data_IF_793418118155
#
_entry.id   IF_793418118155
#
_cell.length_a   1.000
_cell.length_b   1.000
_cell.length_c   1.000
_cell.angle_alpha   90.00
_cell.angle_beta   90.00
_cell.angle_gamma   90.00
#
_symmetry.space_group_name_H-M   'P 1'
#
loop_
_entity.id
_entity.type
_entity.pdbx_description
1 polymer ?
#
# COMPACT_ATOMS: atom_id res chain seq x y z
N UNK A 1 14.49 21.59 -0.52
CA UNK A 1 13.99 21.03 -1.94
C UNK A 1 13.05 19.69 -1.13
N UNK A 2 11.92 19.74 -1.81
CA UNK A 2 10.88 18.40 -1.56
C UNK A 2 10.78 17.48 -1.95
N UNK A 3 11.04 16.15 -1.12
CA UNK A 3 10.86 15.43 -1.90
C UNK A 3 9.45 14.65 -1.59
N UNK A 4 8.93 14.62 -3.36
CA UNK A 4 7.83 14.22 -3.49
C UNK A 4 7.45 12.61 -3.75
N UNK A 5 6.91 11.76 -3.07
CA UNK A 5 6.82 10.36 -3.34
C UNK A 5 5.86 10.57 -4.43
N UNK A 6 5.38 9.77 -5.32
CA UNK A 6 4.75 10.14 -6.42
C UNK A 6 3.39 8.61 -5.78
N UNK A 7 4.25 7.70 -5.64
CA UNK A 7 3.28 6.02 -5.56
C UNK A 7 3.88 5.55 -3.77
N UNK A 8 2.90 5.52 -2.97
CA UNK A 8 3.61 5.07 -1.42
C UNK A 8 2.18 4.50 -1.14
N UNK A 9 2.55 3.38 -0.19
CA UNK A 9 1.21 2.96 0.26
C UNK A 9 0.95 2.84 1.87
N UNK A 10 0.05 3.38 2.36
CA UNK A 10 -0.06 2.87 3.91
C UNK A 10 -0.79 1.03 4.00
N UNK A 11 -0.26 0.88 5.11
CA UNK A 11 -1.12 -0.50 5.62
C UNK A 11 -1.23 -0.40 7.15
N UNK A 12 -2.51 -1.12 7.43
CA UNK A 12 -3.19 -0.98 8.36
C UNK A 12 -3.31 -2.13 8.59
N UNK A 13 -2.72 -3.09 9.95
CA UNK A 13 -2.02 -4.44 10.31
C UNK A 13 -3.28 -4.46 11.08
N UNK A 14 -4.30 -5.03 10.89
CA UNK A 14 -5.12 -5.85 12.22
C UNK A 14 -4.47 -7.59 12.49
N UNK A 15 -5.74 -7.67 13.27
CA UNK A 15 -5.42 -9.39 13.81
C UNK A 15 -5.29 -10.54 12.56
N UNK A 16 -6.00 -10.34 12.04
CA UNK A 16 -6.39 -11.60 10.31
C UNK A 16 -6.09 -10.86 9.14
N UNK A 17 -6.53 -9.24 9.15
CA UNK A 17 -5.81 -9.03 8.05
C UNK A 17 -5.04 -7.29 7.79
N UNK A 18 -4.65 -7.70 6.59
CA UNK A 18 -4.27 -6.28 6.30
C UNK A 18 -5.14 -5.22 4.98
N UNK A 19 -4.67 -4.07 5.87
CA UNK A 19 -5.94 -3.11 4.64
C UNK A 19 -4.69 -2.44 3.81
N UNK A 20 -4.56 -2.32 2.61
CA UNK A 20 -3.26 -1.33 1.89
C UNK A 20 -4.27 -0.15 1.36
N UNK A 21 -3.44 0.51 1.05
CA UNK A 21 -3.82 1.22 0.36
C UNK A 21 -2.80 2.28 -0.15
N UNK A 22 -2.93 2.21 -1.74
CA UNK A 22 -1.65 2.89 -2.30
C UNK A 22 -2.43 4.15 -3.07
N UNK A 23 -1.59 5.04 -2.71
CA UNK A 23 -1.71 6.41 -3.38
C UNK A 23 -1.37 6.79 -4.42
N UNK A 24 -1.24 7.35 -5.68
CA UNK A 24 -0.67 7.85 -7.21
C UNK A 24 -1.14 8.88 -7.06
N UNK A 25 -0.18 9.73 -6.77
CA UNK A 25 -0.09 11.57 -7.23
C UNK A 25 0.15 11.71 -8.52
N UNK A 26 -0.51 12.50 -9.29
CA UNK A 26 -0.20 12.63 -11.28
C UNK A 26 -0.43 14.22 -10.88
N UNK A 27 -0.01 15.24 -11.41
CA UNK A 27 0.06 16.57 -11.07
C UNK A 27 -1.15 16.84 -10.47
N UNK A 28 -2.24 16.98 -11.28
CA UNK A 28 -3.46 17.63 -10.64
C UNK A 28 -4.33 16.15 -10.21
N UNK A 29 -4.09 15.23 -10.57
CA UNK A 29 -5.17 14.21 -10.27
C UNK A 29 -4.44 13.15 -9.60
N UNK A 30 -5.26 12.56 -8.74
CA UNK A 30 -4.79 11.69 -7.42
C UNK A 30 -5.81 10.11 -7.42
N UNK A 31 -5.00 9.26 -7.39
CA UNK A 31 -5.40 8.10 -7.73
C UNK A 31 -4.95 7.11 -6.61
N UNK A 32 -6.37 6.54 -5.83
CA UNK A 32 -6.00 5.57 -4.74
C UNK A 32 -6.65 4.28 -4.87
N UNK A 33 -5.88 3.09 -4.80
CA UNK A 33 -6.25 1.68 -4.74
C UNK A 33 -6.01 1.23 -3.22
N UNK A 34 -7.58 0.39 -2.71
CA UNK A 34 -7.63 0.02 -1.55
C UNK A 34 -7.59 -1.62 -1.52
N UNK A 35 -7.11 -2.11 -1.04
CA UNK A 35 -7.37 -3.74 -1.20
C UNK A 35 -7.04 -4.46 0.63
N UNK A 36 -7.66 -5.46 0.93
CA UNK A 36 -7.49 -5.94 1.71
C UNK A 36 -6.67 -7.50 1.71
N UNK A 37 -6.30 -7.88 2.69
CA UNK A 37 -5.26 -8.93 2.88
C UNK A 37 -5.48 -9.54 3.98
N UNK A 38 -5.30 -10.83 3.94
CA UNK A 38 -5.19 -12.34 4.76
C UNK A 38 -3.98 -11.98 5.81
N UNK A 39 -3.47 -12.16 6.86
CA UNK A 39 -2.22 -11.89 7.33
C UNK A 39 -1.82 -13.62 7.05
N UNK A 40 -2.23 -14.29 6.59
CA UNK A 40 -1.63 -15.66 5.89
C UNK A 40 -0.31 -15.46 5.18
N UNK A 41 0.44 -16.54 5.35
CA UNK A 41 1.76 -16.42 4.49
C UNK A 41 1.39 -15.92 2.78
N UNK A 42 -0.10 -16.39 2.38
CA UNK A 42 -0.24 -16.16 0.72
C UNK A 42 -0.80 -14.84 0.41
N UNK A 43 -1.56 -14.72 1.56
CA UNK A 43 -1.89 -13.04 1.68
C UNK A 43 -0.95 -12.37 1.34
N UNK A 44 -0.03 -12.57 2.37
CA UNK A 44 1.37 -11.36 2.19
C UNK A 44 1.67 -11.56 1.57
N UNK A 45 2.27 -13.05 0.39
CA UNK A 45 2.54 -12.70 -0.45
C UNK A 45 1.81 -11.83 -1.78
N UNK A 46 0.53 -12.30 -1.57
CA UNK A 46 -0.12 -11.54 -2.60
C UNK A 46 -0.07 -10.58 -2.73
N UNK A 47 -0.15 -9.49 -1.38
CA UNK A 47 0.14 -7.97 -1.07
C UNK A 47 0.99 -7.56 -1.30
N UNK A 48 2.68 -8.77 -1.04
CA UNK A 48 4.24 -8.09 -1.90
C UNK A 48 4.03 -7.59 -3.45
N UNK A 49 3.31 -8.37 -3.92
CA UNK A 49 3.15 -8.60 -5.62
C UNK A 49 2.10 -7.88 -5.99
N UNK A 50 0.54 -7.10 -5.02
CA UNK A 50 0.11 -6.02 -5.50
C UNK A 50 0.84 -4.83 -5.37
N UNK A 51 1.43 -4.41 -4.23
CA UNK A 51 2.32 -3.61 -4.03
C UNK A 51 3.25 -3.08 -5.02
N UNK A 52 3.97 -4.02 -5.45
CA UNK A 52 4.90 -4.27 -6.69
C UNK A 52 4.52 -3.76 -7.95
N UNK A 53 3.11 -4.15 -8.07
CA UNK A 53 2.53 -4.02 -9.31
C UNK A 53 2.44 -2.50 -9.65
N UNK A 54 1.51 -1.70 -8.66
CA UNK A 54 1.54 -0.60 -8.13
C UNK A 54 2.95 0.09 -7.95
N UNK A 55 4.01 -0.31 -8.24
CA UNK A 55 5.68 0.67 -8.09
C UNK A 55 5.65 1.72 -6.78
N UNK A 56 5.17 1.16 -5.87
CA UNK A 56 5.28 1.77 -4.18
C UNK A 56 6.57 2.13 -4.19
N UNK A 57 6.98 3.09 -3.90
CA UNK A 57 8.32 3.51 -3.71
C UNK A 57 8.35 3.66 -2.12
N UNK A 58 7.29 3.99 -1.41
CA UNK A 58 7.27 4.12 0.40
C UNK A 58 6.13 3.29 0.94
N UNK A 59 6.28 2.57 1.79
CA UNK A 59 5.33 1.87 2.74
C UNK A 59 5.50 2.19 4.16
N UNK A 60 4.59 2.80 4.60
CA UNK A 60 4.12 3.24 5.91
C UNK A 60 3.23 1.97 6.68
N UNK A 61 3.77 1.90 7.68
CA UNK A 61 2.93 0.46 8.76
C UNK A 61 2.10 1.15 9.70
N UNK A 62 0.73 0.65 10.33
CA UNK A 62 0.49 1.20 11.38
C UNK A 62 -0.08 -0.61 11.83
N UNK A 63 0.09 -0.84 13.06
CA UNK A 63 -0.74 -1.44 13.61
C UNK A 63 -1.43 -1.93 15.15
N UNK A 64 -3.18 -2.10 14.87
CA UNK A 64 -4.28 -1.73 15.54
C UNK A 64 -3.67 -2.90 16.53
#
# INVERSE_FOLDING_TARGET
MQVIHRRCAGLDVHKQTVVACVRIARDREAAQHVQTFATTTTGLLALADWLASHEVAVVGMEAT
#
